data_IF_662596183091
#
_entry.id   IF_662596183091
#
_cell.length_a   1.000
_cell.length_b   1.000
_cell.length_c   1.000
_cell.angle_alpha   90.00
_cell.angle_beta   90.00
_cell.angle_gamma   90.00
#
_symmetry.space_group_name_H-M   'P 1'
#
loop_
_entity.id
_entity.type
_entity.pdbx_description
1 polymer ?
#
# COMPACT_ATOMS: atom_id res chain seq x y z
N UNK A 1 6.46 -44.78 -38.26
CA UNK A 1 6.63 -44.34 -36.46
C UNK A 1 5.52 -44.84 -35.76
N UNK A 2 6.14 -45.90 -34.55
CA UNK A 2 5.76 -47.13 -33.67
C UNK A 2 4.31 -46.22 -32.95
N UNK A 3 3.48 -47.09 -32.68
CA UNK A 3 2.02 -46.37 -31.79
C UNK A 3 2.11 -46.65 -30.80
N UNK A 4 3.42 -47.45 -30.07
CA UNK A 4 3.29 -46.86 -28.98
C UNK A 4 4.61 -45.94 -28.60
N UNK A 5 5.12 -45.24 -29.56
CA UNK A 5 5.84 -43.61 -29.13
C UNK A 5 5.22 -42.49 -29.17
N UNK A 6 3.69 -42.67 -30.04
CA UNK A 6 3.24 -41.71 -30.08
C UNK A 6 1.87 -41.42 -28.94
N UNK A 7 1.51 -42.68 -27.96
CA UNK A 7 1.43 -42.57 -26.74
C UNK A 7 1.98 -42.38 -25.94
N UNK A 8 3.04 -42.45 -25.64
CA UNK A 8 4.15 -41.51 -24.67
C UNK A 8 4.53 -39.96 -25.17
N UNK A 9 4.29 -39.69 -26.08
CA UNK A 9 4.75 -38.15 -26.26
C UNK A 9 3.53 -37.46 -26.15
N UNK A 10 2.09 -37.71 -26.18
CA UNK A 10 0.67 -37.28 -26.28
C UNK A 10 0.72 -37.48 -24.88
N UNK A 11 0.85 -38.44 -23.42
CA UNK A 11 1.15 -38.69 -22.31
C UNK A 11 1.63 -37.26 -21.44
N UNK A 12 2.96 -36.81 -22.09
CA UNK A 12 3.98 -36.42 -22.07
C UNK A 12 3.90 -34.63 -21.89
N UNK A 13 2.48 -34.67 -22.91
CA UNK A 13 2.30 -33.41 -23.19
C UNK A 13 1.40 -32.96 -22.66
N UNK A 14 0.74 -33.75 -22.19
CA UNK A 14 -0.37 -33.75 -21.23
C UNK A 14 -0.45 -33.34 -19.95
N UNK A 15 0.75 -34.44 -19.41
CA UNK A 15 1.07 -34.46 -18.22
C UNK A 15 1.96 -32.09 -17.76
N UNK A 16 2.87 -32.06 -18.83
CA UNK A 16 3.50 -30.68 -18.62
C UNK A 16 2.36 -29.74 -18.81
N UNK A 17 1.03 -29.84 -19.80
CA UNK A 17 0.04 -29.01 -19.43
C UNK A 17 -1.02 -28.80 -18.11
N UNK A 18 -1.06 -29.99 -17.68
CA UNK A 18 -2.02 -30.52 -16.11
C UNK A 18 -1.18 -29.78 -15.10
N UNK A 19 0.48 -29.96 -15.03
CA UNK A 19 1.67 -28.89 -14.07
C UNK A 19 1.78 -28.05 -14.73
N UNK A 20 1.81 -26.97 -15.80
CA UNK A 20 2.01 -25.68 -15.94
C UNK A 20 0.69 -25.20 -15.63
N UNK A 21 -1.20 -25.81 -15.86
CA UNK A 21 -1.98 -25.22 -15.11
C UNK A 21 -2.09 -25.19 -13.91
N UNK A 22 -1.03 -26.02 -13.07
CA UNK A 22 -1.64 -25.87 -11.68
C UNK A 22 -0.65 -24.76 -10.74
N UNK A 23 0.35 -24.84 -11.81
CA UNK A 23 1.57 -23.98 -11.01
C UNK A 23 0.78 -22.41 -11.45
N UNK A 24 0.37 -22.27 -12.27
CA UNK A 24 -0.41 -20.83 -13.29
C UNK A 24 -1.60 -20.96 -12.37
N UNK A 25 -2.05 -21.19 -11.99
CA UNK A 25 -3.67 -21.76 -11.04
C UNK A 25 -2.91 -20.85 -9.29
N UNK A 26 -1.69 -21.36 -8.80
CA UNK A 26 -1.44 -21.27 -7.63
C UNK A 26 -0.70 -19.46 -7.48
N UNK A 27 -0.55 -19.12 -8.34
CA UNK A 27 0.29 -17.55 -8.66
C UNK A 27 -1.12 -16.63 -8.71
N UNK A 28 -2.71 -16.92 -8.78
CA UNK A 28 -3.76 -15.90 -9.06
C UNK A 28 -3.94 -15.33 -7.78
N UNK A 29 -3.29 -14.61 -7.38
CA UNK A 29 -3.40 -14.18 -6.27
C UNK A 29 -5.64 -14.11 -6.11
N UNK A 30 -5.54 -14.68 -5.04
CA UNK A 30 -7.00 -14.51 -4.98
C UNK A 30 -7.85 -13.05 -4.83
N UNK A 31 -8.57 -12.81 -6.09
CA UNK A 31 -9.19 -11.56 -6.22
C UNK A 31 -10.19 -11.30 -4.55
N UNK A 32 -9.73 -10.34 -4.47
CA UNK A 32 -9.93 -9.34 -2.93
C UNK A 32 -9.30 -9.68 -1.73
N UNK A 33 -7.90 -9.94 -2.05
CA UNK A 33 -7.20 -10.01 -0.58
C UNK A 33 -6.38 -8.68 -0.70
N UNK A 34 -6.97 -7.58 0.44
CA UNK A 34 -5.88 -6.28 0.00
C UNK A 34 -5.35 -6.12 1.36
N UNK A 35 -3.94 -6.54 1.26
CA UNK A 35 -2.68 -6.46 2.60
C UNK A 35 -3.21 -5.22 3.44
N UNK A 36 -3.37 -5.33 4.50
CA UNK A 36 -3.81 -4.14 5.44
C UNK A 36 -2.38 -2.95 5.70
N UNK A 37 -3.07 -1.98 5.30
CA UNK A 37 -2.06 -0.55 5.94
C UNK A 37 -1.93 -0.73 7.70
N UNK A 38 -1.11 -0.76 7.75
CA UNK A 38 -0.53 -0.10 8.88
C UNK A 38 -0.67 1.42 9.29
N UNK A 39 -0.82 1.72 10.27
CA UNK A 39 -0.03 3.22 10.73
C UNK A 39 0.62 2.98 12.00
N UNK A 40 1.73 3.47 12.28
CA UNK A 40 2.79 3.18 12.96
C UNK A 40 3.32 4.45 13.73
N UNK A 41 4.76 4.32 14.92
CA UNK A 41 4.97 5.50 15.21
C UNK A 41 4.65 6.07 16.46
N UNK A 42 4.52 7.59 16.44
CA UNK A 42 4.46 8.24 17.68
C UNK A 42 2.85 8.54 17.34
N UNK A 43 1.86 7.27 18.08
CA UNK A 43 0.65 7.37 17.85
C UNK A 43 0.15 6.42 19.06
N UNK A 44 -0.61 6.74 19.83
CA UNK A 44 -1.70 5.85 21.13
C UNK A 44 -1.85 4.84 20.70
N UNK A 45 -2.43 4.45 18.81
CA UNK A 45 -2.92 3.13 18.75
C UNK A 45 -2.52 2.93 17.56
N UNK A 46 -1.72 1.62 17.09
CA UNK A 46 -1.52 0.98 15.58
C UNK A 46 -3.06 0.83 15.35
N UNK A 47 -3.21 1.31 14.12
CA UNK A 47 -4.46 1.61 13.12
C UNK A 47 -4.16 0.21 12.06
N UNK A 48 -4.66 -0.62 11.73
CA UNK A 48 -4.76 -1.45 10.28
C UNK A 48 -5.56 -1.35 9.53
N UNK A 49 -5.70 -0.81 8.66
CA UNK A 49 -6.71 -0.71 7.34
C UNK A 49 -6.71 -1.97 7.15
N UNK A 50 -7.81 -2.49 6.70
CA UNK A 50 -8.07 -3.81 5.56
C UNK A 50 -8.83 -3.63 4.98
N UNK A 51 -9.55 -2.41 4.61
CA UNK A 51 -10.65 -1.80 3.34
C UNK A 51 -10.82 -0.23 3.75
N UNK A 52 -10.91 0.16 2.91
CA UNK A 52 -11.10 1.55 2.23
C UNK A 52 -12.08 1.84 2.87
N UNK A 53 -12.71 1.60 3.07
CA UNK A 53 -14.27 2.12 4.02
C UNK A 53 -14.35 2.20 5.30
N UNK A 54 -13.25 1.73 5.91
CA UNK A 54 -13.25 1.40 7.51
C UNK A 54 -12.98 2.84 8.42
N UNK A 55 -12.12 3.66 7.95
CA UNK A 55 -11.78 5.29 8.47
C UNK A 55 -12.71 6.11 7.88
N UNK A 56 -13.53 6.91 8.00
CA UNK A 56 -13.46 8.07 7.17
C UNK A 56 -14.41 8.42 6.29
N UNK A 57 -14.33 9.00 5.61
CA UNK A 57 -15.70 9.08 4.41
C UNK A 57 -14.55 9.41 3.08
N UNK A 58 -14.88 8.24 1.76
CA UNK A 58 -14.33 8.50 0.83
C UNK A 58 -14.65 9.81 0.06
N UNK A 59 -13.58 10.32 -0.89
CA UNK A 59 -13.61 11.45 -1.55
C UNK A 59 -13.23 10.66 -3.15
N UNK A 60 -13.88 11.63 -4.20
CA UNK A 60 -13.94 11.50 -5.35
C UNK A 60 -12.53 12.91 -5.43
N UNK A 61 -11.29 11.84 -6.31
CA UNK A 61 -9.84 12.80 -6.48
C UNK A 61 -9.86 12.25 -7.66
N UNK A 62 -9.55 13.59 -8.29
CA UNK A 62 -9.06 13.43 -9.66
C UNK A 62 -7.32 13.25 -9.98
N UNK A 63 -6.72 12.72 -10.45
CA UNK A 63 -5.28 13.11 -10.43
C UNK A 63 -4.56 11.72 -11.33
N UNK A 64 -3.73 12.85 -11.76
CA UNK A 64 -2.77 12.97 -13.22
C UNK A 64 -4.35 11.71 -14.44
N UNK A 65 -5.25 12.74 -14.57
CA UNK A 65 -6.23 12.20 -15.39
C UNK A 65 -7.30 10.94 -15.38
N UNK A 66 -6.48 10.65 -13.89
CA UNK A 66 -7.36 9.49 -13.46
C UNK A 66 -8.71 9.52 -12.37
N UNK A 67 -9.70 9.01 -12.04
CA UNK A 67 -10.75 9.40 -10.76
C UNK A 67 -10.39 8.38 -10.33
N UNK A 68 -10.10 8.37 -8.82
CA UNK A 68 -9.87 7.76 -7.79
C UNK A 68 -11.12 7.80 -6.38
N UNK A 69 -11.53 6.55 -5.94
CA UNK A 69 -12.07 6.65 -4.61
C UNK A 69 -11.31 6.84 -3.33
N UNK A 70 -10.85 7.70 -2.43
CA UNK A 70 -10.11 7.81 -1.62
C UNK A 70 -10.38 8.36 -0.62
N UNK A 71 -9.34 8.13 0.68
CA UNK A 71 -9.09 8.40 2.05
C UNK A 71 -8.51 9.67 2.44
N UNK A 72 -9.06 10.42 3.02
CA UNK A 72 -8.03 11.75 3.70
C UNK A 72 -6.93 11.27 4.53
N UNK A 73 -5.46 11.46 3.95
CA UNK A 73 -4.32 10.66 4.84
C UNK A 73 -4.40 11.43 6.38
N UNK A 74 -4.85 12.92 6.60
CA UNK A 74 -5.60 12.94 7.67
C UNK A 74 -6.21 13.03 8.53
N UNK A 75 -7.28 11.88 8.02
CA UNK A 75 -8.56 10.88 9.18
C UNK A 75 -7.82 9.78 9.36
N UNK A 76 -7.16 9.05 8.47
CA UNK A 76 -6.42 7.99 8.86
C UNK A 76 -5.13 8.05 10.45
N UNK A 77 -4.50 9.20 10.24
CA UNK A 77 -3.23 10.06 11.22
C UNK A 77 -4.29 9.68 12.33
N UNK A 78 -5.52 10.89 12.15
CA UNK A 78 -6.15 10.80 13.14
C UNK A 78 -6.78 10.15 14.23
N UNK A 79 -7.22 9.20 13.28
CA UNK A 79 -7.41 7.78 13.61
C UNK A 79 -6.72 6.89 14.82
N UNK A 80 -5.40 7.24 14.45
CA UNK A 80 -4.26 6.52 14.82
C UNK A 80 -4.05 7.33 16.63
N UNK A 81 -4.50 8.28 16.72
CA UNK A 81 -4.25 8.96 17.83
C UNK A 81 -3.03 9.79 17.82
N UNK A 82 -2.06 10.67 17.18
CA UNK A 82 -0.62 10.63 17.71
C UNK A 82 -0.82 11.17 18.57
N UNK A 83 0.41 10.87 19.10
CA UNK A 83 1.06 11.45 20.71
C UNK A 83 1.17 13.17 21.26
N UNK A 84 1.82 13.78 20.06
CA UNK A 84 1.86 14.57 19.92
C UNK A 84 1.29 15.22 18.44
N UNK A 85 1.72 16.83 17.89
CA UNK A 85 1.77 16.79 16.61
C UNK A 85 2.52 16.25 16.07
N UNK A 86 2.41 15.72 14.67
CA UNK A 86 3.38 15.10 13.55
C UNK A 86 3.88 16.37 13.02
N UNK A 87 5.28 16.00 13.08
CA UNK A 87 6.66 16.88 12.32
C UNK A 87 6.66 16.25 10.77
N UNK A 88 6.79 14.88 11.02
CA UNK A 88 6.80 14.11 9.22
C UNK A 88 5.96 12.59 9.66
N UNK A 89 5.34 13.01 7.92
CA UNK A 89 5.01 11.32 7.81
C UNK A 89 5.42 10.93 6.70
N UNK A 90 5.99 9.40 7.06
CA UNK A 90 6.46 8.68 5.86
C UNK A 90 5.58 7.78 5.67
N UNK A 91 5.57 7.28 3.82
CA UNK A 91 4.66 6.52 3.35
C UNK A 91 5.79 5.40 3.14
N UNK A 92 5.97 3.89 3.57
CA UNK A 92 6.73 3.40 3.53
C UNK A 92 5.84 2.01 2.13
N UNK A 93 6.77 2.05 1.57
CA UNK A 93 6.19 0.68 0.41
C UNK A 93 6.76 -0.62 0.76
N UNK A 94 5.82 -1.25 -0.03
CA UNK A 94 6.38 -3.39 0.50
C UNK A 94 7.95 -2.96 -0.52
N UNK A 95 8.03 -2.64 -1.58
CA UNK A 95 9.56 -2.13 -2.39
C UNK A 95 10.87 -1.73 -1.46
N UNK A 96 10.46 -1.52 -0.43
CA UNK A 96 11.46 -0.47 0.57
C UNK A 96 11.36 1.29 0.27
N UNK A 97 10.71 1.77 -1.10
CA UNK A 97 11.08 2.91 -1.13
C UNK A 97 9.66 3.83 -0.27
N UNK A 98 10.80 4.75 0.62
CA UNK A 98 9.89 5.71 1.19
C UNK A 98 9.89 6.99 1.02
N UNK A 99 8.12 7.39 0.74
CA UNK A 99 8.40 9.01 0.76
C UNK A 99 7.66 9.62 1.50
N UNK A 100 8.19 10.87 2.12
CA UNK A 100 8.11 11.72 3.41
C UNK A 100 7.43 12.97 2.91
N UNK A 101 6.34 13.03 3.79
CA UNK A 101 5.01 14.11 4.01
C UNK A 101 5.24 14.89 4.75
N UNK A 102 5.56 16.48 4.88
CA UNK A 102 5.69 17.38 5.93
C UNK A 102 4.10 17.40 6.32
N UNK A 103 3.91 18.05 7.77
CA UNK A 103 2.54 18.58 7.67
C UNK A 103 2.05 19.21 7.30
N UNK A 104 2.41 20.58 6.73
CA UNK A 104 2.04 21.22 6.09
C UNK A 104 1.55 20.58 4.40
N UNK A 105 0.87 20.81 4.03
CA UNK A 105 -0.04 20.39 2.38
C UNK A 105 -0.67 19.14 3.12
N UNK A 106 -0.31 18.34 3.73
CA UNK A 106 -1.24 16.63 4.17
C UNK A 106 -2.88 16.89 4.03
N UNK A 107 -3.54 18.45 3.79
CA UNK A 107 -4.61 18.62 3.53
C UNK A 107 -5.31 17.95 2.21
N UNK A 108 -4.39 18.17 1.82
CA UNK A 108 -4.56 17.42 -0.04
C UNK A 108 -3.44 16.03 -0.63
N UNK A 109 -3.40 15.29 0.92
CA UNK A 109 -2.89 14.10 0.83
C UNK A 109 -4.25 13.01 0.86
N UNK A 110 -4.15 11.50 -0.08
CA UNK A 110 -4.78 10.80 -0.14
C UNK A 110 -4.38 9.40 0.16
N UNK A 111 -5.53 8.48 0.31
CA UNK A 111 -4.46 7.14 0.11
C UNK A 111 -6.00 6.01 -0.52
N UNK A 112 -5.55 5.88 -1.17
CA UNK A 112 -6.28 4.90 -2.16
C UNK A 112 -6.06 3.77 -2.42
N UNK A 113 -7.02 2.75 -2.54
CA UNK A 113 -6.80 1.00 -3.01
C UNK A 113 -6.88 1.02 -4.52
N UNK A 114 -5.97 0.31 -5.20
CA UNK A 114 -6.24 0.14 -6.44
C UNK A 114 -6.19 -1.59 -6.69
N UNK A 115 -6.67 -2.29 -7.40
CA UNK A 115 -6.28 -3.53 -7.67
C UNK A 115 -5.13 -3.90 -8.21
N UNK A 116 -4.15 -2.34 -9.00
CA UNK A 116 -3.19 -3.01 -9.81
C UNK A 116 -1.81 -2.79 -8.40
N UNK A 117 -2.13 -1.53 -7.64
CA UNK A 117 -0.70 -1.23 -6.68
C UNK A 117 -0.83 -1.14 -5.64
N UNK A 118 -2.39 -1.89 -4.94
CA UNK A 118 -2.44 -2.08 -3.55
C UNK A 118 -2.78 -1.00 -2.63
N UNK A 119 -2.56 -0.34 -2.03
CA UNK A 119 -2.77 0.67 -1.21
C UNK A 119 -1.39 1.40 -1.82
N UNK A 120 -2.06 3.52 -2.27
CA UNK A 120 -1.26 4.02 -3.05
C UNK A 120 -1.66 5.53 -2.63
N UNK A 121 -0.48 6.50 -1.63
CA UNK A 121 -0.56 8.28 -1.74
C UNK A 121 -1.13 8.62 -2.68
N UNK A 122 -1.57 9.24 -2.93
CA UNK A 122 -1.89 10.82 -4.09
C UNK A 122 -1.85 12.00 -2.89
N UNK A 123 -0.74 12.40 -3.26
CA UNK A 123 -0.66 14.53 -3.01
C UNK A 123 -0.77 15.05 -3.89
N UNK A 124 -1.56 15.79 -4.22
CA UNK A 124 -2.48 16.96 -5.30
C UNK A 124 -1.31 18.16 -5.45
N UNK A 125 -0.29 18.46 -4.27
CA UNK A 125 0.60 19.21 -4.08
C UNK A 125 1.76 18.64 -4.82
N UNK A 126 1.75 17.24 -5.22
CA UNK A 126 3.35 16.86 -5.75
C UNK A 126 3.23 15.92 -6.86
N UNK A 127 4.60 15.97 -7.69
CA UNK A 127 4.29 15.33 -9.21
C UNK A 127 4.43 13.54 -9.30
N UNK A 128 3.76 13.04 -9.72
CA UNK A 128 3.53 11.61 -9.58
C UNK A 128 4.48 10.48 -9.00
N UNK A 129 5.67 10.88 -9.48
CA UNK A 129 6.72 10.32 -9.38
C UNK A 129 6.89 10.04 -7.86
N UNK A 130 6.18 10.92 -6.71
CA UNK A 130 6.60 11.04 -5.90
C UNK A 130 5.69 10.27 -4.46
N UNK A 131 4.01 9.77 -5.53
CA UNK A 131 3.51 8.99 -4.44
C UNK A 131 4.18 7.73 -4.56
N UNK A 132 3.95 7.16 -2.62
CA UNK A 132 4.14 6.04 -2.89
C UNK A 132 3.06 5.07 -3.47
N UNK A 133 3.78 3.83 -3.80
CA UNK A 133 2.44 2.70 -3.96
C UNK A 133 2.79 1.63 -3.45
N UNK A 134 2.14 0.55 -3.59
CA UNK A 134 2.38 -0.47 -2.37
C UNK A 134 2.51 -0.49 -1.33
N UNK A 135 1.82 0.44 -0.54
CA UNK A 135 2.17 1.09 0.90
C UNK A 135 1.76 -0.54 2.06
N UNK A 136 2.94 -0.59 3.19
CA UNK A 136 2.62 -1.11 3.73
C UNK A 136 1.76 -0.65 5.05
N UNK A 137 3.03 0.51 5.08
CA UNK A 137 3.18 1.62 6.45
C UNK A 137 3.12 3.19 6.35
N UNK A 138 2.36 4.35 7.42
CA UNK A 138 1.88 4.90 7.03
C UNK A 138 3.00 5.70 8.78
N UNK A 139 3.90 5.70 8.85
CA UNK A 139 4.64 6.06 10.03
C UNK A 139 4.61 7.86 10.65
N UNK A 140 4.34 8.12 11.58
CA UNK A 140 3.92 9.32 12.14
C UNK A 140 5.32 9.52 12.84
N UNK A 141 6.05 10.35 12.95
CA UNK A 141 7.05 11.15 13.49
C UNK A 141 6.74 12.58 14.12
N UNK A 142 6.57 12.94 15.25
CA UNK A 142 6.22 14.18 16.52
C UNK A 142 7.40 14.54 16.93
N UNK A 143 7.87 15.97 16.94
CA UNK A 143 8.88 16.82 17.91
C UNK A 143 9.49 16.47 18.70
N UNK A 144 8.52 15.74 19.78
CA UNK A 144 8.86 14.84 21.09
C UNK A 144 10.14 14.38 20.94
N UNK A 145 10.50 13.51 19.96
CA UNK A 145 11.08 12.22 19.48
C UNK A 145 12.85 13.09 19.26
N UNK A 146 12.52 13.95 18.55
CA UNK A 146 13.69 14.87 17.86
C UNK A 146 14.43 15.38 18.50
N UNK A 147 13.48 15.85 19.10
CA UNK A 147 14.76 16.27 20.78
C UNK A 147 15.25 15.44 21.52
N UNK A 148 14.90 14.64 21.89
CA UNK A 148 15.02 13.43 22.67
C UNK A 148 16.26 12.79 22.41
N UNK A 149 16.41 12.94 20.81
CA UNK A 149 18.02 12.46 20.19
C UNK A 149 19.29 13.33 20.15
N UNK A 150 18.60 14.55 20.02
CA UNK A 150 19.85 15.94 20.23
C UNK A 150 20.14 16.35 21.06
N UNK A 151 19.70 16.11 22.31
CA UNK A 151 20.44 16.58 23.81
C UNK A 151 21.44 15.74 23.80
N UNK A 152 22.41 16.48 23.65
CA UNK A 152 23.63 16.19 24.66
C UNK A 152 24.67 17.54 24.30
N UNK A 153 24.54 18.45 25.50
CA UNK A 153 25.55 19.56 25.34
C UNK A 153 27.21 19.48 24.98
#
# INVERSE_FOLDING_TARGET
>A
MNRRNWLRAIGLTLLGFVIGAIVFGAFRQTPGYIPPLKVVGDVARVVKLENPKQIGKLHDVSYDGHKYQAIKLMDIITAAQPIAAPEQIYLVGNDGFTSSFPPKGLEKSYITFTAQNGWEAINLNHPINSNAKMLKEIVVVSELLLHAQGGTP
#
